data_IF_429183745924
#
_entry.id   IF_429183745924
#
_cell.length_a   1.000
_cell.length_b   1.000
_cell.length_c   1.000
_cell.angle_alpha   90.00
_cell.angle_beta   90.00
_cell.angle_gamma   90.00
#
_symmetry.space_group_name_H-M   'P 1'
#
loop_
_entity.id
_entity.type
_entity.pdbx_description
1 polymer ?
#
# COMPACT_ATOMS: atom_id res chain seq x y z
N UNK A 1 -16.87 -14.75 -18.25
CA UNK A 1 -17.14 -14.04 -17.92
C UNK A 1 -16.56 -13.98 -18.30
N UNK A 2 -16.63 -13.77 -18.30
CA UNK A 2 -16.76 -13.42 -17.68
C UNK A 2 -16.01 -12.96 -17.97
N UNK A 3 -16.00 -12.75 -17.76
CA UNK A 3 -15.10 -12.94 -17.50
C UNK A 3 -14.40 -12.30 -17.86
N UNK A 4 -13.99 -12.47 -17.68
CA UNK A 4 -13.93 -11.96 -17.40
C UNK A 4 -12.83 -11.57 -17.58
N UNK A 5 -12.59 -11.67 -17.84
CA UNK A 5 -12.00 -11.22 -18.14
C UNK A 5 -11.23 -10.33 -18.76
N UNK A 6 -11.46 -9.29 -18.79
CA UNK A 6 -10.49 -9.14 -19.01
C UNK A 6 -9.15 -8.60 -19.18
N UNK A 7 -9.14 -8.60 -19.21
CA UNK A 7 -8.14 -7.92 -19.70
C UNK A 7 -7.51 -7.31 -20.08
N UNK A 8 -6.99 -6.90 -19.43
CA UNK A 8 -6.46 -6.75 -19.81
C UNK A 8 -6.19 -5.73 -18.88
N UNK A 9 -5.98 -5.66 -18.98
CA UNK A 9 -5.79 -5.22 -18.54
C UNK A 9 -5.63 -5.04 -17.86
N UNK A 10 -5.74 -4.92 -17.38
CA UNK A 10 -5.64 -4.53 -17.18
C UNK A 10 -5.91 -4.40 -16.82
N UNK A 11 -5.69 -3.89 -16.31
CA UNK A 11 -5.97 -3.70 -15.80
C UNK A 11 -5.99 -3.96 -14.65
N UNK A 12 -6.52 -3.33 -14.03
CA UNK A 12 -6.32 -3.31 -12.70
C UNK A 12 -8.17 -4.00 -12.52
N UNK A 13 -8.25 -5.39 -13.09
CA UNK A 13 -9.33 -5.93 -12.46
C UNK A 13 -9.33 -6.16 -10.87
N UNK A 14 -8.07 -6.36 -10.30
CA UNK A 14 -8.41 -5.68 -9.08
C UNK A 14 -9.32 -4.70 -8.48
N UNK A 15 -8.90 -3.60 -9.10
CA UNK A 15 -10.16 -3.20 -8.54
C UNK A 15 -11.37 -3.19 -8.82
N UNK A 16 -11.51 -4.18 -8.77
CA UNK A 16 -13.16 -4.61 -8.83
C UNK A 16 -13.42 -5.43 -7.60
N UNK A 17 -12.93 -4.87 -6.89
CA UNK A 17 -13.51 -5.82 -5.64
C UNK A 17 -12.93 -7.04 -5.22
N UNK A 18 -11.61 -7.26 -5.61
CA UNK A 18 -11.14 -8.95 -5.71
C UNK A 18 -10.10 -8.86 -4.29
N UNK A 19 -10.30 -7.90 -4.11
CA UNK A 19 -9.15 -7.89 -2.84
C UNK A 19 -9.14 -8.89 -2.22
N UNK A 20 -8.51 -9.65 -0.95
CA UNK A 20 -8.27 -10.54 -0.18
C UNK A 20 -8.86 -10.00 1.39
N UNK A 21 -9.08 -10.40 2.12
CA UNK A 21 -9.83 -10.27 3.13
C UNK A 21 -8.54 -9.71 3.98
N UNK A 22 -7.37 -9.87 3.98
CA UNK A 22 -6.08 -9.49 4.43
C UNK A 22 -5.56 -8.48 3.91
N UNK A 23 -5.98 -8.15 2.33
CA UNK A 23 -5.19 -7.12 1.34
C UNK A 23 -6.43 -5.82 1.66
N UNK A 24 -7.34 -5.92 1.98
CA UNK A 24 -8.51 -5.09 2.44
C UNK A 24 -8.24 -5.09 3.91
N UNK A 25 -7.93 -4.96 4.55
CA UNK A 25 -7.38 -4.90 5.76
C UNK A 25 -6.50 -3.98 5.67
N UNK A 26 -5.13 -4.23 5.05
CA UNK A 26 -4.48 -3.19 4.64
C UNK A 26 -4.77 -1.91 4.07
N UNK A 27 -6.03 -1.67 3.26
CA UNK A 27 -6.11 -0.79 3.11
C UNK A 27 -7.11 0.28 3.82
N UNK A 28 -7.62 -1.11 4.93
CA UNK A 28 -8.49 0.01 6.54
C UNK A 28 -7.45 0.45 7.03
N UNK A 29 -6.29 0.07 7.26
CA UNK A 29 -5.13 0.17 8.22
C UNK A 29 -4.82 1.87 7.71
N UNK A 30 -4.19 1.53 6.40
CA UNK A 30 -3.41 2.83 5.54
C UNK A 30 -4.63 4.03 5.94
N UNK A 31 -5.80 3.78 5.25
CA UNK A 31 -7.45 4.78 5.52
C UNK A 31 -7.21 5.24 7.11
N UNK A 32 -6.94 4.71 8.10
CA UNK A 32 -7.14 4.73 9.30
C UNK A 32 -6.00 5.62 9.54
N UNK A 33 -4.17 5.23 9.60
CA UNK A 33 -3.51 5.66 9.64
C UNK A 33 -3.51 7.76 8.98
N UNK A 34 -4.03 7.53 7.89
CA UNK A 34 -4.09 8.26 7.46
C UNK A 34 -5.16 9.78 8.06
N UNK A 35 -5.93 9.07 8.44
CA UNK A 35 -7.15 9.93 9.04
C UNK A 35 -6.46 10.47 10.40
N UNK A 36 -5.91 9.46 11.37
CA UNK A 36 -5.76 9.90 12.47
C UNK A 36 -4.61 11.59 12.39
N UNK A 37 -3.65 11.32 11.59
CA UNK A 37 -3.26 12.64 11.61
C UNK A 37 -3.83 13.82 10.82
N UNK A 38 -4.41 13.66 9.88
CA UNK A 38 -4.70 14.22 8.66
C UNK A 38 -3.55 14.71 7.93
N UNK A 39 -2.73 13.28 7.12
CA UNK A 39 -1.40 13.19 6.79
C UNK A 39 -2.06 13.24 5.22
N UNK A 40 -1.19 13.61 4.27
CA UNK A 40 -1.32 13.24 2.93
C UNK A 40 -1.40 11.80 2.16
N UNK A 41 -0.98 11.25 2.74
CA UNK A 41 -1.14 9.74 2.52
C UNK A 41 -1.13 8.94 4.09
N UNK A 42 -1.84 7.45 3.54
CA UNK A 42 -1.47 6.43 4.45
C UNK A 42 -1.12 5.48 3.98
N UNK A 43 -0.40 4.54 4.20
CA UNK A 43 0.09 3.13 4.16
C UNK A 43 0.07 1.90 5.18
N UNK A 44 0.01 0.67 4.48
CA UNK A 44 0.56 -0.14 5.17
C UNK A 44 0.76 -1.45 4.45
N UNK A 45 1.37 -2.35 5.20
CA UNK A 45 2.50 -3.74 4.82
C UNK A 45 2.46 -4.54 5.58
N UNK A 46 2.26 -6.10 5.15
CA UNK A 46 2.23 -7.18 5.27
C UNK A 46 3.32 -7.72 5.47
N UNK A 47 4.13 -8.13 6.37
CA UNK A 47 5.31 -9.30 6.24
C UNK A 47 5.54 -10.97 5.75
N UNK A 48 6.65 -11.28 5.80
CA UNK A 48 6.06 -12.89 5.41
C UNK A 48 5.54 -13.72 7.05
N UNK A 49 5.63 -12.94 7.84
CA UNK A 49 4.80 -13.71 8.93
C UNK A 49 3.38 -12.87 8.76
N UNK A 50 3.26 -12.66 8.38
CA UNK A 50 1.37 -11.95 8.42
C UNK A 50 1.44 -10.79 9.41
N UNK A 51 2.27 -9.98 10.12
CA UNK A 51 2.02 -9.06 11.06
C UNK A 51 1.94 -7.99 9.64
N UNK A 52 1.32 -6.91 10.28
CA UNK A 52 1.03 -5.65 9.58
C UNK A 52 1.61 -4.34 10.32
N UNK A 53 2.16 -3.32 9.36
CA UNK A 53 2.62 -2.12 9.99
C UNK A 53 1.90 -0.90 9.24
N UNK A 54 1.52 -0.10 9.87
CA UNK A 54 0.65 0.73 9.69
C UNK A 54 1.57 2.64 9.48
N UNK A 55 1.32 3.32 8.51
CA UNK A 55 2.34 4.26 8.92
C UNK A 55 1.61 5.61 7.46
N UNK A 56 1.53 6.79 8.24
CA UNK A 56 1.33 8.34 7.36
C UNK A 56 2.51 8.84 7.23
N UNK A 57 2.56 9.85 6.27
CA UNK A 57 3.38 10.60 5.87
C UNK A 57 3.99 11.56 6.86
N UNK A 58 5.05 11.59 7.10
CA UNK A 58 6.07 12.61 7.84
C UNK A 58 6.44 13.72 7.27
N UNK A 59 6.31 14.61 7.31
CA UNK A 59 7.33 15.90 7.06
C UNK A 59 7.70 17.22 7.86
N UNK A 60 9.22 17.11 8.07
CA UNK A 60 9.44 17.58 9.09
C UNK A 60 10.97 18.36 8.25
N UNK A 61 11.50 19.07 9.04
CA UNK A 61 12.54 20.26 8.65
C UNK A 61 13.63 18.82 8.59
N UNK A 62 14.14 18.22 9.52
CA UNK A 62 15.31 17.04 9.00
C UNK A 62 14.71 15.42 9.03
N UNK A 63 13.44 15.36 8.37
CA UNK A 63 12.88 13.92 8.56
C UNK A 63 11.59 13.98 7.88
N UNK A 64 11.74 13.86 5.98
CA UNK A 64 10.46 13.27 5.09
C UNK A 64 10.45 12.07 4.82
N UNK A 65 9.92 11.66 5.14
CA UNK A 65 9.71 10.18 4.74
C UNK A 65 7.98 9.86 3.78
N UNK A 66 7.71 9.39 2.62
CA UNK A 66 6.20 9.27 2.73
C UNK A 66 5.63 7.97 3.63
N UNK A 67 4.20 7.58 3.27
CA UNK A 67 3.87 6.71 4.18
C UNK A 67 4.61 5.47 3.80
N UNK A 68 4.18 5.06 2.56
CA UNK A 68 4.83 4.22 2.16
C UNK A 68 6.16 3.54 2.58
N UNK A 69 7.24 4.65 1.88
CA UNK A 69 8.56 4.44 3.27
C UNK A 69 8.19 3.92 4.29
N UNK A 70 7.71 4.90 5.29
CA UNK A 70 7.94 4.30 6.91
C UNK A 70 6.88 2.90 7.12
N UNK A 71 6.32 2.81 6.14
CA UNK A 71 5.57 1.46 6.63
C UNK A 71 7.00 0.36 5.91
N UNK A 72 7.37 0.47 5.22
CA UNK A 72 8.38 -0.42 4.80
C UNK A 72 9.34 -0.54 6.04
N UNK A 73 10.04 0.62 6.11
CA UNK A 73 11.04 0.79 7.27
C UNK A 73 10.66 0.32 8.98
N UNK A 74 9.40 0.77 9.18
CA UNK A 74 8.61 0.11 10.58
C UNK A 74 8.85 -1.50 9.92
N UNK A 75 8.68 -1.94 9.22
CA UNK A 75 8.11 -3.83 8.80
C UNK A 75 9.67 -4.30 8.80
N UNK A 76 11.33 -3.39 8.31
CA UNK A 76 12.32 -3.99 8.54
C UNK A 76 12.90 -3.60 10.00
N UNK A 77 12.35 -2.67 10.06
CA UNK A 77 12.94 -2.25 11.83
C UNK A 77 12.23 -3.36 12.79
N UNK A 78 11.49 -3.98 12.34
CA UNK A 78 10.68 -4.98 13.31
C UNK A 78 11.22 -6.34 12.87
N UNK A 79 12.25 -6.35 11.95
CA UNK A 79 12.52 -7.55 11.83
C UNK A 79 12.17 -8.57 10.62
N UNK A 80 11.25 -7.96 9.43
CA UNK A 80 10.93 -8.44 8.25
C UNK A 80 11.67 -8.30 7.32
N UNK A 81 11.77 -9.38 6.31
CA UNK A 81 12.74 -9.83 5.60
C UNK A 81 11.90 -9.98 4.08
N UNK A 82 10.87 -9.87 3.92
CA UNK A 82 9.94 -9.90 2.81
C UNK A 82 8.59 -9.01 3.05
N UNK A 83 8.42 -9.00 2.32
CA UNK A 83 6.49 -8.40 2.53
C UNK A 83 5.63 -8.71 1.16
N UNK A 84 4.64 -9.12 1.62
CA UNK A 84 3.48 -9.67 1.06
C UNK A 84 2.55 -9.48 -0.02
N UNK A 85 2.07 -7.53 0.77
CA UNK A 85 1.49 -6.96 0.15
C UNK A 85 1.28 -5.42 0.79
N UNK A 86 1.06 -4.48 0.09
CA UNK A 86 1.19 -3.29 0.71
C UNK A 86 -0.21 -2.73 0.26
N UNK A 87 -0.73 -1.58 1.09
CA UNK A 87 -1.48 -0.96 0.51
C UNK A 87 -1.07 1.02 0.79
N UNK A 88 -1.81 1.97 0.21
CA UNK A 88 -1.26 3.16 -0.16
C UNK A 88 -2.79 3.85 -0.15
N UNK A 89 -2.95 4.47 0.77
CA UNK A 89 -4.41 5.69 0.81
C UNK A 89 -3.99 7.05 0.39
N UNK A 90 -4.52 7.60 -0.56
CA UNK A 90 -4.03 8.55 -1.39
C UNK A 90 -4.89 9.24 -2.18
N UNK A 91 -4.95 10.96 -2.41
CA UNK A 91 -5.50 11.90 -3.23
C UNK A 91 -4.72 11.70 -4.78
N UNK A 92 -3.75 11.60 -4.63
CA UNK A 92 -2.76 11.27 -5.92
C UNK A 92 -3.15 10.51 -7.16
N UNK A 93 -3.01 10.72 -8.52
CA UNK A 93 -3.79 9.29 -8.91
C UNK A 93 -2.02 8.95 -9.38
N UNK A 94 -1.37 8.75 -8.91
CA UNK A 94 0.16 7.90 -9.32
C UNK A 94 0.75 7.84 -7.84
N UNK A 95 1.24 6.10 -8.05
CA UNK A 95 2.22 5.74 -6.51
C UNK A 95 3.56 6.42 -6.19
N UNK A 96 3.36 6.73 -4.71
CA UNK A 96 4.72 7.01 -4.80
C UNK A 96 5.67 5.93 -5.08
N UNK A 97 6.82 6.74 -5.93
CA UNK A 97 7.95 6.39 -6.54
C UNK A 97 9.27 5.77 -5.84
N UNK A 98 9.04 6.73 -4.30
CA UNK A 98 9.88 6.23 -3.06
C UNK A 98 9.64 5.22 -2.76
N UNK A 99 8.59 5.02 -2.11
CA UNK A 99 7.44 4.10 -1.66
C UNK A 99 7.44 2.86 -2.83
N UNK A 100 7.15 2.58 -3.53
CA UNK A 100 7.52 1.78 -4.46
C UNK A 100 8.42 0.96 -4.59
N UNK A 101 9.75 2.08 -4.89
CA UNK A 101 11.10 1.27 -4.50
C UNK A 101 11.58 0.78 -3.34
N UNK A 102 11.29 1.27 -2.54
CA UNK A 102 11.45 0.53 -1.12
C UNK A 102 10.52 -1.37 -0.98
N UNK A 103 9.49 -0.93 -1.05
CA UNK A 103 8.66 -2.39 -1.50
C UNK A 103 9.40 -3.19 -2.11
N UNK A 104 9.59 -2.56 -3.28
CA UNK A 104 10.98 -3.39 -4.49
C UNK A 104 11.87 -4.58 -3.55
N UNK A 105 12.51 -3.79 -2.88
CA UNK A 105 14.01 -3.86 -2.27
C UNK A 105 13.50 -5.09 -1.88
N UNK A 106 12.69 -5.64 -0.99
CA UNK A 106 11.80 -6.77 -0.27
C UNK A 106 11.39 -7.60 -0.75
N UNK A 107 10.36 -7.19 -2.29
CA UNK A 107 9.20 -7.90 -2.68
C UNK A 107 9.00 -7.71 -4.00
N UNK A 108 9.66 -8.21 -4.61
CA UNK A 108 9.49 -7.39 -6.67
C UNK A 108 8.26 -7.83 -7.16
N UNK A 109 7.64 -8.90 -5.89
CA UNK A 109 6.19 -8.99 -6.80
C UNK A 109 4.76 -9.21 -5.72
N UNK A 110 5.56 -8.46 -5.07
CA UNK A 110 4.26 -7.97 -4.45
C UNK A 110 3.01 -7.73 -5.03
N UNK A 111 2.01 -7.23 -4.39
CA UNK A 111 0.86 -6.23 -5.41
C UNK A 111 1.03 -4.93 -3.68
N UNK A 112 0.74 -3.85 -4.82
CA UNK A 112 0.68 -2.61 -3.93
C UNK A 112 -1.04 -1.78 -5.09
N UNK A 113 -1.81 -2.01 -3.11
CA UNK A 113 -3.08 -1.78 -3.49
C UNK A 113 -3.40 0.12 -3.39
N UNK A 114 -3.47 0.49 -4.46
CA UNK A 114 -3.47 1.90 -3.98
C UNK A 114 -5.15 2.54 -4.14
N UNK A 115 -5.77 3.22 -2.93
CA UNK A 115 -7.34 3.49 -2.97
C UNK A 115 -7.46 4.70 -2.34
N UNK A 116 -8.12 5.24 -2.69
CA UNK A 116 -8.77 6.90 -2.08
C UNK A 116 -9.00 6.94 -1.14
N UNK A 117 -9.43 7.95 -0.17
CA UNK A 117 -9.63 8.36 0.92
C UNK A 117 -10.93 7.59 1.82
N UNK A 118 -11.88 7.40 0.54
CA UNK A 118 -12.78 6.78 0.98
C UNK A 118 -12.76 5.58 1.30
N UNK A 119 -11.46 4.28 0.88
CA UNK A 119 -11.27 3.70 0.91
C UNK A 119 -11.68 2.74 -0.68
N UNK A 120 -12.08 3.38 -1.50
CA UNK A 120 -12.33 2.68 -2.56
C UNK A 120 -11.06 2.51 -3.71
N UNK A 121 -10.68 1.18 -4.01
CA UNK A 121 -9.89 1.04 -5.07
C UNK A 121 -9.29 1.79 -6.08
N UNK A 122 -8.67 1.77 -6.24
CA UNK A 122 -7.99 2.82 -7.62
C UNK A 122 -7.26 1.57 -8.90
N UNK A 123 -6.62 1.24 -7.85
CA UNK A 123 -6.12 0.08 -8.97
C UNK A 123 -4.88 -0.70 -8.25
N UNK A 124 -4.32 -1.56 -8.60
CA UNK A 124 -2.54 -1.87 -7.79
C UNK A 124 -2.21 -2.82 -8.81
N UNK A 125 -0.73 -2.28 -8.46
CA UNK A 125 0.61 -2.32 -9.13
C UNK A 125 1.60 -3.07 -8.56
N UNK A 126 2.09 -3.67 -9.36
CA UNK A 126 3.49 -4.81 -8.61
C UNK A 126 4.54 -3.97 -8.41
N UNK A 127 5.34 -4.73 -7.03
CA UNK A 127 6.28 -3.98 -6.84
C UNK A 127 7.31 -4.31 -8.01
#
# INVERSE_FOLDING_TARGET
MPDQSSPAGSAVPAAEGELTAEDAKLVTLARSSRARVGAVEGAAVRDQDGRTYAAATVVLPSLAVTALQLAVASAVAAGATKLEAAAVVTEASTLDGAGHAAVRDLAADAPIHVASPTGALLGSVTA
#
